data_IF_413191229854
#
_entry.id   IF_413191229854
#
_cell.length_a   1.000
_cell.length_b   1.000
_cell.length_c   1.000
_cell.angle_alpha   90.00
_cell.angle_beta   90.00
_cell.angle_gamma   90.00
#
_symmetry.space_group_name_H-M   'P 1'
#
loop_
_entity.id
_entity.type
_entity.pdbx_description
1 polymer ?
#
# COMPACT_ATOMS: atom_id res chain seq x y z
N UNK A 1 9.74 3.32 19.35
CA UNK A 1 9.84 4.33 18.97
C UNK A 1 10.13 4.14 17.39
N UNK A 2 10.09 4.96 16.48
CA UNK A 2 9.70 4.57 15.11
C UNK A 2 11.59 4.30 14.65
N UNK A 3 12.02 3.41 13.62
CA UNK A 3 13.26 2.96 13.52
C UNK A 3 13.87 3.55 11.85
N UNK A 4 14.93 4.37 11.42
CA UNK A 4 15.19 4.75 10.16
C UNK A 4 15.76 3.49 9.83
N UNK A 5 15.51 3.15 8.83
CA UNK A 5 16.37 1.97 7.61
C UNK A 5 16.84 2.49 6.65
N UNK A 6 18.50 1.92 6.48
CA UNK A 6 18.81 2.56 5.34
C UNK A 6 18.51 1.39 3.96
N UNK A 7 18.11 1.74 2.66
CA UNK A 7 18.10 1.28 1.76
C UNK A 7 19.01 1.23 0.48
N UNK A 8 19.00 0.23 -0.74
CA UNK A 8 19.62 1.15 -1.86
C UNK A 8 19.71 2.61 -2.34
N UNK A 9 17.97 3.30 -2.57
CA UNK A 9 17.78 4.33 -2.71
C UNK A 9 17.24 5.59 -1.86
N UNK A 10 17.51 5.16 -0.61
CA UNK A 10 17.39 6.09 -0.02
C UNK A 10 17.12 5.42 1.61
N UNK A 11 17.36 6.49 2.32
CA UNK A 11 16.47 6.32 4.18
C UNK A 11 15.06 6.53 4.04
N UNK A 12 14.40 5.19 5.04
CA UNK A 12 12.89 4.94 5.07
C UNK A 12 12.80 5.38 6.52
N UNK A 13 11.37 5.83 6.91
CA UNK A 13 11.27 5.60 8.66
C UNK A 13 10.15 4.87 8.65
N UNK A 14 9.93 4.20 8.98
CA UNK A 14 8.63 3.56 9.76
C UNK A 14 7.60 3.34 10.46
N UNK A 15 6.67 2.92 11.23
CA UNK A 15 5.95 2.59 12.36
C UNK A 15 6.01 1.59 12.97
N UNK A 16 6.48 1.40 14.57
CA UNK A 16 6.28 0.44 15.46
C UNK A 16 5.16 0.02 16.28
N UNK A 17 4.35 -0.47 15.85
CA UNK A 17 2.90 -1.05 16.34
C UNK A 17 3.31 -2.23 17.23
N UNK A 18 2.27 -2.12 18.19
CA UNK A 18 2.26 -3.20 19.36
C UNK A 18 0.94 -4.00 18.78
N UNK A 19 1.06 -5.73 18.51
CA UNK A 19 0.36 -6.49 18.14
C UNK A 19 -0.73 -6.54 19.58
N UNK A 20 -2.64 -6.63 19.14
CA UNK A 20 -2.83 -7.24 20.26
C UNK A 20 -3.17 -8.01 20.83
N UNK A 21 -2.95 -9.18 20.22
CA UNK A 21 -2.00 -10.51 20.69
C UNK A 21 -0.75 -10.32 21.53
N UNK A 22 -0.47 -10.02 22.97
CA UNK A 22 0.22 -10.11 23.60
C UNK A 22 1.00 -10.90 23.53
N UNK A 23 1.50 -11.94 22.96
CA UNK A 23 2.62 -12.77 22.84
C UNK A 23 3.08 -12.67 21.20
N UNK A 24 2.34 -12.19 20.40
CA UNK A 24 3.20 -11.71 19.41
C UNK A 24 3.72 -10.23 19.47
N UNK A 25 5.16 -9.81 19.66
CA UNK A 25 5.84 -8.80 19.66
C UNK A 25 5.43 -7.64 19.05
N UNK A 26 6.07 -6.45 19.16
CA UNK A 26 5.88 -5.13 18.00
C UNK A 26 6.09 -5.73 16.54
N UNK A 27 5.54 -5.19 15.64
CA UNK A 27 5.74 -5.51 14.19
C UNK A 27 5.97 -3.85 13.91
N UNK A 28 7.38 -3.50 13.08
CA UNK A 28 7.60 -2.50 12.24
C UNK A 28 7.05 -2.07 10.87
N UNK A 29 5.98 -1.36 10.58
CA UNK A 29 5.81 -1.33 9.51
C UNK A 29 5.91 -0.31 8.85
N UNK A 30 5.91 -0.49 7.54
CA UNK A 30 6.64 0.32 6.06
C UNK A 30 5.66 0.58 4.95
N UNK A 31 5.10 1.85 4.86
CA UNK A 31 3.81 1.56 3.81
C UNK A 31 4.20 2.97 2.92
N UNK A 32 3.79 2.33 1.35
CA UNK A 32 4.18 3.03 0.66
C UNK A 32 5.68 3.47 0.17
N UNK A 33 6.52 2.42 0.31
CA UNK A 33 7.80 2.41 -0.61
C UNK A 33 7.79 2.16 -2.14
N UNK A 34 8.23 3.00 -2.79
CA UNK A 34 8.57 3.05 -4.46
C UNK A 34 9.42 1.92 -4.20
N UNK A 35 9.38 0.98 -5.32
CA UNK A 35 9.43 0.12 -5.66
C UNK A 35 10.52 -0.31 -7.30
N UNK A 36 9.83 0.83 -7.60
CA UNK A 36 9.92 1.30 -9.28
C UNK A 36 9.79 2.27 -9.92
N UNK A 37 9.92 3.02 -10.76
CA UNK A 37 9.76 4.08 -11.13
C UNK A 37 8.61 4.10 -11.51
N UNK A 38 7.66 5.36 -11.62
CA UNK A 38 6.36 5.25 -12.12
C UNK A 38 5.98 4.83 -13.53
N UNK A 39 5.01 4.40 -13.55
CA UNK A 39 4.78 4.24 -15.11
C UNK A 39 3.98 5.21 -15.94
N UNK A 40 4.27 6.21 -15.58
CA UNK A 40 3.52 7.41 -16.37
C UNK A 40 3.84 7.87 -17.37
N UNK A 41 2.95 8.11 -18.42
CA UNK A 41 3.56 9.14 -19.73
C UNK A 41 3.98 8.49 -20.90
N UNK A 42 5.51 8.55 -21.06
CA UNK A 42 5.84 7.46 -21.53
C UNK A 42 6.75 6.05 -21.22
N UNK A 43 6.26 6.29 -20.34
CA UNK A 43 6.82 4.96 -19.55
C UNK A 43 5.27 3.61 -19.44
N UNK A 44 4.47 4.42 -19.77
CA UNK A 44 3.24 3.29 -19.83
C UNK A 44 3.67 2.41 -20.71
N UNK A 45 3.29 0.78 -20.58
CA UNK A 45 3.45 -0.22 -21.62
C UNK A 45 4.86 -0.41 -21.82
N UNK A 46 5.96 0.06 -20.72
CA UNK A 46 7.16 -0.45 -20.70
C UNK A 46 7.36 -1.38 -19.43
N UNK A 47 8.41 -2.03 -19.25
CA UNK A 47 8.68 -2.59 -18.42
C UNK A 47 9.50 -1.52 -17.48
N UNK A 48 9.24 -1.95 -16.18
CA UNK A 48 9.04 -1.09 -15.03
C UNK A 48 10.75 -0.82 -14.50
N UNK A 49 10.98 0.97 -14.90
CA UNK A 49 12.44 0.66 -14.39
C UNK A 49 12.60 1.04 -12.89
N UNK A 50 13.75 1.05 -12.37
CA UNK A 50 14.31 1.04 -11.25
C UNK A 50 13.84 2.92 -10.36
N UNK A 51 13.90 2.46 -9.24
CA UNK A 51 13.43 3.85 -8.51
C UNK A 51 14.24 4.78 -8.62
N UNK A 52 13.66 6.33 -8.45
CA UNK A 52 14.64 7.32 -8.01
C UNK A 52 15.36 7.33 -7.00
N UNK A 53 16.73 7.12 -6.78
CA UNK A 53 17.08 7.50 -5.13
C UNK A 53 16.48 8.70 -4.85
N UNK A 54 16.34 8.89 -3.81
CA UNK A 54 15.71 9.96 -3.02
C UNK A 54 16.91 10.76 -1.65
N UNK A 55 16.89 12.37 -1.11
CA UNK A 55 17.71 12.40 -0.61
C UNK A 55 17.12 12.71 0.68
N UNK A 56 17.72 12.71 2.09
CA UNK A 56 16.97 12.73 3.59
C UNK A 56 16.40 11.49 3.71
N UNK A 57 15.71 11.57 4.68
CA UNK A 57 14.28 10.40 5.34
C UNK A 57 13.01 10.62 4.56
N UNK A 58 12.40 9.51 3.91
CA UNK A 58 11.30 9.40 3.27
C UNK A 58 10.46 8.53 4.30
N UNK A 59 9.16 9.23 4.83
CA UNK A 59 8.44 8.94 6.34
C UNK A 59 7.31 7.78 5.22
N UNK A 60 7.09 6.63 5.63
CA UNK A 60 6.74 5.40 4.95
C UNK A 60 5.37 4.70 5.98
N UNK A 61 4.83 5.83 6.68
CA UNK A 61 3.86 5.51 7.80
C UNK A 61 2.21 5.41 6.75
N UNK A 62 2.43 5.56 6.02
CA UNK A 62 1.02 5.71 4.72
C UNK A 62 0.94 4.86 3.76
N UNK A 63 -0.04 4.04 3.36
CA UNK A 63 -0.22 3.89 1.97
C UNK A 63 -0.30 4.26 0.96
N UNK A 64 0.43 4.07 -0.07
CA UNK A 64 0.64 4.99 -1.05
C UNK A 64 -0.84 4.56 -2.00
N UNK A 65 -1.10 5.50 -3.13
CA UNK A 65 -2.47 5.11 -3.51
C UNK A 65 -2.15 3.76 -4.65
N UNK A 66 -3.62 3.20 -4.76
CA UNK A 66 -3.73 1.94 -5.51
C UNK A 66 -3.66 2.15 -7.29
N UNK A 67 -3.64 0.64 -7.84
CA UNK A 67 -3.31 1.12 -9.19
C UNK A 67 -4.64 1.46 -9.69
N UNK A 68 -5.22 2.17 -11.09
CA UNK A 68 -6.53 2.00 -11.23
C UNK A 68 -6.92 0.97 -11.69
N UNK A 69 -8.56 0.64 -11.08
CA UNK A 69 -9.04 -0.21 -11.23
C UNK A 69 -10.22 0.88 -11.33
N UNK A 70 -11.54 -0.40 -12.23
CA UNK A 70 -12.92 0.20 -11.96
C UNK A 70 -13.93 -1.40 -10.86
N UNK A 71 -14.01 -0.47 -9.79
CA UNK A 71 -15.04 -1.33 -9.55
C UNK A 71 -16.46 -1.54 -10.02
N UNK A 72 -17.18 -2.15 -9.23
CA UNK A 72 -18.94 -2.18 -9.66
C UNK A 72 -19.33 -1.43 -8.63
N UNK A 73 -20.46 -0.42 -8.84
CA UNK A 73 -20.97 0.60 -8.16
C UNK A 73 -21.63 -0.41 -7.10
N UNK A 74 -21.39 0.16 -5.66
CA UNK A 74 -22.08 -0.49 -4.79
C UNK A 74 -22.89 0.70 -3.83
N UNK A 75 -23.27 2.00 -4.66
CA UNK A 75 -24.06 2.95 -3.98
C UNK A 75 -25.08 2.59 -3.94
N UNK A 76 -25.95 1.56 -4.25
CA UNK A 76 -27.62 1.19 -4.45
C UNK A 76 -27.67 0.04 -4.28
N UNK A 77 -27.72 -0.77 -3.50
CA UNK A 77 -27.69 -2.10 -3.04
C UNK A 77 -28.64 -2.82 -3.47
N UNK A 78 -29.37 -2.57 -3.82
CA UNK A 78 -31.18 -3.22 -4.70
C UNK A 78 -30.24 -3.60 -6.13
N UNK A 79 -29.61 -2.74 -6.78
CA UNK A 79 -28.97 -2.83 -7.86
C UNK A 79 -28.41 -3.64 -7.79
N UNK A 80 -27.06 -3.08 -6.97
CA UNK A 80 -25.82 -4.15 -6.49
C UNK A 80 -26.37 -5.84 -6.54
N UNK A 81 -27.66 -5.98 -5.83
CA UNK A 81 -27.70 -7.18 -5.39
C UNK A 81 -28.30 -8.06 -6.65
N UNK A 82 -29.15 -7.24 -7.65
CA UNK A 82 -29.41 -7.67 -8.93
C UNK A 82 -28.11 -8.72 -9.50
N UNK A 83 -26.76 -7.90 -9.74
CA UNK A 83 -26.04 -7.80 -10.42
C UNK A 83 -24.84 -9.10 -9.85
N UNK A 84 -24.96 -9.33 -8.49
CA UNK A 84 -24.12 -9.74 -7.32
C UNK A 84 -24.76 -10.47 -6.24
N UNK A 85 -23.89 -11.49 -5.94
CA UNK A 85 -24.31 -12.04 -4.81
C UNK A 85 -23.60 -11.14 -3.85
N UNK A 86 -24.88 -11.10 -2.39
CA UNK A 86 -24.52 -10.30 -1.25
C UNK A 86 -23.39 -10.69 -0.54
N UNK A 87 -22.85 -12.00 -0.52
CA UNK A 87 -21.06 -11.98 0.27
C UNK A 87 -20.17 -11.33 -0.84
N UNK A 88 -20.23 -11.09 -2.24
CA UNK A 88 -19.24 -10.30 -2.80
C UNK A 88 -19.70 -8.98 -2.42
N UNK A 89 -21.16 -8.22 -2.23
CA UNK A 89 -21.27 -6.81 -1.88
C UNK A 89 -20.62 -6.44 -0.75
N UNK A 90 -20.79 -7.35 0.01
CA UNK A 90 -20.32 -7.45 1.67
C UNK A 90 -18.54 -7.55 1.26
N UNK A 91 -17.99 -8.54 1.20
CA UNK A 91 -16.78 -8.15 0.79
C UNK A 91 -16.17 -6.51 -0.40
N UNK A 92 -16.74 -6.36 -0.91
CA UNK A 92 -16.81 -4.91 -1.68
C UNK A 92 -16.67 -3.51 -1.21
N UNK A 93 -17.88 -3.48 -0.40
CA UNK A 93 -17.94 -2.50 0.88
C UNK A 93 -16.95 -2.80 2.11
N UNK A 94 -16.61 -3.77 2.41
CA UNK A 94 -15.31 -3.56 3.44
C UNK A 94 -14.21 -3.11 2.45
N UNK A 95 -13.55 -3.28 1.20
CA UNK A 95 -12.50 -2.89 0.62
C UNK A 95 -12.45 -1.19 -0.40
N UNK A 96 -13.75 -1.12 -0.87
CA UNK A 96 -13.61 0.12 -1.70
C UNK A 96 -13.48 1.27 -1.00
N UNK A 97 -13.25 1.47 0.58
CA UNK A 97 -12.45 2.40 1.36
C UNK A 97 -11.13 2.72 0.82
N UNK A 98 -10.15 1.63 0.94
CA UNK A 98 -9.27 1.40 0.47
C UNK A 98 -8.75 1.28 -1.32
N UNK A 99 -9.82 1.37 -1.72
CA UNK A 99 -9.37 1.52 -3.12
C UNK A 99 -9.50 2.73 -3.99
N UNK A 100 -10.13 4.14 -2.92
CA UNK A 100 -10.42 5.56 -3.71
C UNK A 100 -9.25 5.78 -4.06
N UNK A 101 -8.28 6.03 -3.48
CA UNK A 101 -7.18 6.52 -3.43
C UNK A 101 -6.04 5.94 -4.86
N UNK A 102 -6.63 6.11 -6.31
CA UNK A 102 -5.77 5.52 -7.04
C UNK A 102 -5.24 6.21 -8.44
N UNK A 103 -3.88 6.19 -8.54
CA UNK A 103 -3.04 7.09 -9.61
C UNK A 103 -2.21 5.75 -10.30
N UNK A 104 -1.78 6.48 -11.37
CA UNK A 104 -1.07 5.15 -11.76
C UNK A 104 0.48 5.29 -11.55
N UNK A 105 1.20 5.98 -10.50
CA UNK A 105 2.08 5.96 -9.94
C UNK A 105 1.75 5.28 -8.54
N UNK A 106 1.64 4.30 -8.54
CA UNK A 106 1.09 3.08 -8.00
C UNK A 106 1.89 1.88 -7.19
N UNK A 107 3.42 2.01 -8.08
CA UNK A 107 4.66 1.19 -8.10
C UNK A 107 4.93 1.02 -6.73
N UNK A 108 4.17 0.92 -5.40
CA UNK A 108 4.98 0.97 -3.71
C UNK A 108 4.55 -0.30 -3.24
N UNK A 109 5.74 -1.31 -2.36
CA UNK A 109 4.87 -2.08 -1.50
C UNK A 109 4.99 -1.81 -0.22
N UNK A 110 4.36 -2.57 0.86
CA UNK A 110 4.39 -2.31 2.36
C UNK A 110 5.23 -3.56 2.66
N UNK A 111 6.21 -3.14 4.03
CA UNK A 111 6.68 -4.19 4.50
C UNK A 111 6.51 -4.08 5.82
N UNK A 112 6.39 -5.39 6.70
CA UNK A 112 5.56 -5.38 8.02
C UNK A 112 6.97 -6.31 8.36
N UNK A 113 7.52 -6.33 9.45
CA UNK A 113 8.60 -7.01 9.71
C UNK A 113 8.42 -7.23 11.65
N UNK A 114 8.86 -8.46 11.80
CA UNK A 114 8.67 -8.33 13.40
C UNK A 114 9.58 -7.86 14.09
N UNK A 115 9.80 -6.83 14.89
CA UNK A 115 10.13 -5.87 15.75
C UNK A 115 11.67 -6.73 16.31
N UNK A 116 12.03 -7.75 16.43
CA UNK A 116 13.48 -8.07 16.95
C UNK A 116 13.82 -8.80 15.95
N UNK A 117 13.60 -8.74 14.13
CA UNK A 117 13.82 -9.47 12.86
C UNK A 117 14.66 -8.81 12.05
N UNK A 118 14.50 -7.15 11.96
CA UNK A 118 14.64 -6.14 11.12
C UNK A 118 16.30 -5.90 10.95
N UNK A 119 16.94 -6.78 10.23
CA UNK A 119 18.75 -5.94 10.07
C UNK A 119 18.86 -4.96 8.66
#
# INVERSE_FOLDING_TARGET
MSRTIATKYGIVRGVSVRVTNPKVGSVEIFKGIPYAMPPIGQMRFKPPGNPTPWQGVRITDRFGPVCPQRYPDIRNETEALLRMPAVRLNYLRKFVPFLRNQSEDCLHLNVYCPGNICY
#
